data_IF_088284713476
#
_entry.id   IF_088284713476
#
_cell.length_a   1.000
_cell.length_b   1.000
_cell.length_c   1.000
_cell.angle_alpha   90.00
_cell.angle_beta   90.00
_cell.angle_gamma   90.00
#
_symmetry.space_group_name_H-M   'P 1'
#
loop_
_entity.id
_entity.type
_entity.pdbx_description
1 polymer ?
#
# COMPACT_ATOMS: atom_id res chain seq x y z
N UNK A 1 31.71 -58.76 34.96
CA UNK A 1 32.05 -57.48 33.94
C UNK A 1 31.59 -57.70 32.24
N UNK A 2 30.40 -57.36 31.98
CA UNK A 2 29.70 -56.39 31.73
C UNK A 2 30.28 -55.46 30.12
N UNK A 3 29.70 -55.59 29.20
CA UNK A 3 30.29 -54.62 28.31
C UNK A 3 29.61 -54.11 27.16
N UNK A 4 27.92 -54.08 27.40
CA UNK A 4 27.18 -53.96 25.97
C UNK A 4 27.63 -52.33 25.80
N UNK A 5 27.91 -52.05 24.27
CA UNK A 5 28.22 -51.07 23.86
C UNK A 5 27.18 -50.32 23.05
N UNK A 6 26.02 -49.92 23.40
CA UNK A 6 24.81 -48.97 22.62
C UNK A 6 25.08 -47.98 21.82
N UNK A 7 25.51 -48.31 20.80
CA UNK A 7 25.90 -47.31 19.82
C UNK A 7 24.51 -46.82 19.41
N UNK A 8 24.32 -45.56 19.86
CA UNK A 8 22.90 -44.90 20.18
C UNK A 8 23.16 -43.41 18.65
N UNK A 9 22.70 -44.03 17.44
CA UNK A 9 22.90 -43.03 16.40
C UNK A 9 22.17 -41.81 17.08
N UNK A 10 22.26 -40.44 17.30
CA UNK A 10 21.60 -39.36 17.53
C UNK A 10 21.02 -38.85 16.31
N UNK A 11 20.41 -39.28 15.73
CA UNK A 11 19.78 -38.35 14.15
C UNK A 11 19.11 -37.46 15.06
N UNK A 12 20.10 -35.99 15.15
CA UNK A 12 18.89 -34.98 15.27
C UNK A 12 18.37 -33.92 14.21
N UNK A 13 17.39 -34.02 14.15
CA UNK A 13 16.77 -33.47 12.90
C UNK A 13 17.11 -32.00 12.69
N UNK A 14 18.19 -31.53 11.84
CA UNK A 14 18.32 -29.94 11.38
C UNK A 14 17.29 -29.47 10.88
N UNK A 15 16.20 -29.01 11.93
CA UNK A 15 14.99 -28.13 11.77
C UNK A 15 15.91 -26.61 10.71
N UNK A 16 15.65 -26.48 9.20
CA UNK A 16 16.25 -25.69 9.09
C UNK A 16 15.00 -24.71 8.84
N UNK A 17 15.28 -23.54 9.43
CA UNK A 17 14.22 -22.90 9.45
C UNK A 17 14.51 -21.66 8.20
N UNK A 18 13.75 -21.75 7.45
CA UNK A 18 14.10 -20.86 5.96
C UNK A 18 13.70 -19.06 6.95
N UNK A 19 14.50 -18.52 6.92
CA UNK A 19 14.60 -17.33 7.28
C UNK A 19 13.61 -16.20 6.09
N UNK A 20 12.24 -16.29 6.37
CA UNK A 20 11.40 -15.66 5.58
C UNK A 20 11.77 -14.13 5.27
N UNK A 21 12.51 -13.51 4.90
CA UNK A 21 13.26 -12.11 4.45
C UNK A 21 12.04 -11.63 4.67
N UNK A 22 10.93 -10.13 4.87
CA UNK A 22 9.90 -9.76 4.56
C UNK A 22 10.44 -8.98 3.11
N UNK A 23 9.94 -9.38 2.08
CA UNK A 23 10.17 -8.46 1.09
C UNK A 23 9.33 -6.58 1.49
N UNK A 24 10.36 -5.73 1.14
CA UNK A 24 10.15 -3.93 1.60
C UNK A 24 8.60 -3.88 1.03
N UNK A 25 7.70 -3.24 1.62
CA UNK A 25 6.43 -2.81 1.39
C UNK A 25 6.66 -1.78 0.32
N UNK A 26 6.24 -2.58 -1.27
CA UNK A 26 6.39 -1.62 -2.09
C UNK A 26 5.76 -0.08 -2.22
N UNK A 27 7.35 0.42 -2.69
CA UNK A 27 6.95 2.03 -3.25
C UNK A 27 5.38 1.79 -4.43
N UNK A 28 4.76 2.61 -4.51
CA UNK A 28 3.58 3.15 -5.46
C UNK A 28 3.66 4.47 -5.88
N UNK A 29 3.26 4.83 -6.88
CA UNK A 29 2.67 6.10 -6.87
C UNK A 29 0.99 6.04 -7.52
N UNK A 30 -0.09 6.70 -6.95
CA UNK A 30 -1.38 6.99 -7.58
C UNK A 30 -1.30 7.97 -8.56
N UNK A 31 -2.34 8.25 -9.07
CA UNK A 31 -2.23 9.29 -9.99
C UNK A 31 -3.90 9.44 -10.11
N UNK A 32 -5.00 10.47 -9.27
CA UNK A 32 -5.97 10.83 -9.81
C UNK A 32 -6.68 11.64 -9.46
N UNK A 33 -7.56 11.94 -8.56
CA UNK A 33 -8.16 13.10 -8.12
C UNK A 33 -9.12 12.15 -6.70
N UNK A 34 -8.80 13.50 -6.24
CA UNK A 34 -10.00 12.61 -4.19
C UNK A 34 -11.23 14.09 -4.15
N UNK A 35 -12.44 12.99 -4.54
CA UNK A 35 -13.69 13.45 -4.43
C UNK A 35 -14.81 13.19 -3.33
N UNK A 36 -15.74 14.16 -2.78
CA UNK A 36 -15.83 13.38 -1.50
C UNK A 36 -17.19 12.14 -1.75
N UNK A 37 -17.27 11.73 -0.80
CA UNK A 37 -17.92 9.79 -1.16
C UNK A 37 -19.28 10.08 -1.93
N UNK A 38 -19.83 10.91 -1.35
CA UNK A 38 -21.56 11.52 -1.80
C UNK A 38 -21.38 12.35 -3.44
N UNK A 39 -20.29 11.97 -4.08
CA UNK A 39 -20.55 12.32 -5.40
C UNK A 39 -20.90 11.26 -5.99
N UNK A 40 -21.56 11.13 -7.06
CA UNK A 40 -21.49 9.77 -8.08
C UNK A 40 -20.56 9.17 -7.97
N UNK A 41 -20.21 7.42 -8.38
CA UNK A 41 -19.36 7.09 -8.86
C UNK A 41 -18.98 7.31 -10.79
N UNK A 42 -17.92 7.98 -10.77
CA UNK A 42 -18.14 7.80 -12.76
C UNK A 42 -17.64 6.76 -12.97
N UNK A 43 -18.57 6.58 -14.55
CA UNK A 43 -18.55 5.20 -15.30
C UNK A 43 -17.01 5.24 -15.93
N UNK A 44 -16.34 3.61 -15.89
CA UNK A 44 -15.09 3.18 -16.53
C UNK A 44 -13.66 3.39 -15.37
N UNK A 45 -13.83 3.78 -14.48
CA UNK A 45 -12.37 4.28 -13.50
C UNK A 45 -12.59 3.18 -12.43
N UNK A 46 -10.98 2.87 -11.88
CA UNK A 46 -10.61 2.43 -10.73
C UNK A 46 -11.00 3.12 -9.68
N UNK A 47 -11.89 2.45 -8.72
CA UNK A 47 -11.92 3.64 -7.39
C UNK A 47 -11.54 3.09 -6.29
N UNK A 48 -10.30 4.09 -5.66
CA UNK A 48 -10.06 3.73 -3.86
C UNK A 48 -10.83 4.52 -2.48
N UNK A 49 -11.40 3.78 -1.82
CA UNK A 49 -11.76 4.77 -0.56
C UNK A 49 -10.67 4.95 0.03
N UNK A 50 -10.06 6.27 0.67
CA UNK A 50 -9.33 6.58 0.82
C UNK A 50 -9.40 7.54 2.52
N UNK A 51 -9.07 7.09 3.77
CA UNK A 51 -9.45 7.67 4.74
C UNK A 51 -8.02 8.34 5.48
N UNK A 52 -7.87 9.81 5.45
CA UNK A 52 -7.28 10.76 5.63
C UNK A 52 -7.11 10.91 7.55
N UNK A 53 -7.37 10.52 8.35
CA UNK A 53 -7.60 10.79 9.89
C UNK A 53 -9.08 10.28 10.13
N UNK A 54 -9.79 10.94 10.39
CA UNK A 54 -11.39 10.23 10.11
C UNK A 54 -12.00 10.67 8.78
N UNK A 55 -11.94 11.74 7.79
CA UNK A 55 -12.42 12.17 6.61
C UNK A 55 -12.26 10.98 5.96
N UNK A 56 -13.29 10.37 5.12
CA UNK A 56 -13.13 9.51 3.64
C UNK A 56 -13.55 10.21 3.00
N UNK A 57 -12.49 9.60 1.47
CA UNK A 57 -12.59 10.45 0.29
C UNK A 57 -13.03 9.47 -0.86
N UNK A 58 -13.09 9.40 -2.01
CA UNK A 58 -13.10 8.55 -3.03
C UNK A 58 -12.04 9.11 -3.93
N UNK A 59 -10.85 8.07 -3.99
CA UNK A 59 -9.45 8.25 -5.09
C UNK A 59 -10.30 7.48 -6.26
N UNK A 60 -10.29 9.03 -7.33
CA UNK A 60 -10.62 8.31 -8.71
C UNK A 60 -9.27 8.08 -9.16
N UNK A 61 -8.80 6.29 -9.55
CA UNK A 61 -7.52 6.45 -10.24
C UNK A 61 -7.37 6.34 -11.61
N UNK A 62 -6.86 7.75 -12.54
CA UNK A 62 -6.08 7.45 -13.34
C UNK A 62 -4.71 6.45 -13.94
N UNK A 63 -4.29 6.42 -12.95
CA UNK A 63 -2.67 5.65 -12.75
C UNK A 63 -1.95 5.39 -11.53
N UNK A 64 -1.49 3.98 -11.56
CA UNK A 64 -1.21 3.11 -10.49
C UNK A 64 -0.20 2.28 -10.85
N UNK A 65 1.64 3.28 -10.31
CA UNK A 65 2.64 2.74 -10.53
C UNK A 65 3.17 2.10 -9.52
N UNK A 66 3.79 0.68 -10.04
CA UNK A 66 4.90 -0.22 -8.80
C UNK A 66 6.26 0.56 -9.44
N UNK A 67 6.80 1.24 -8.12
CA UNK A 67 8.18 2.06 -8.32
C UNK A 67 9.12 1.30 -7.75
N UNK A 68 8.85 0.31 -7.15
CA UNK A 68 9.91 -0.66 -6.60
C UNK A 68 9.14 -2.21 -6.22
N UNK A 69 10.08 -3.11 -6.33
CA UNK A 69 9.75 -4.49 -5.80
C UNK A 69 9.67 -5.56 -7.65
N UNK A 70 9.71 -6.58 -7.24
CA UNK A 70 9.83 -7.37 -8.66
C UNK A 70 8.18 -7.62 -9.42
N UNK A 71 7.43 -7.08 -9.37
CA UNK A 71 6.42 -6.92 -10.23
C UNK A 71 5.74 -5.27 -10.51
N UNK A 72 5.93 -4.85 -12.40
CA UNK A 72 5.29 -3.50 -12.04
C UNK A 72 4.02 -3.55 -12.51
N UNK A 73 3.24 -4.52 -12.40
CA UNK A 73 1.58 -4.54 -12.74
C UNK A 73 0.82 -3.57 -11.79
N UNK A 74 0.72 -2.19 -11.99
CA UNK A 74 -0.23 -1.79 -10.61
C UNK A 74 -1.78 -2.30 -11.23
N UNK A 75 -2.20 -2.86 -11.64
CA UNK A 75 -3.32 -3.44 -11.90
C UNK A 75 -3.37 -4.98 -11.04
N UNK A 76 -2.83 -5.77 -10.46
CA UNK A 76 -2.46 -6.45 -9.87
C UNK A 76 -2.59 -6.09 -8.64
N UNK A 77 -1.86 -5.03 -8.61
CA UNK A 77 -1.89 -4.29 -6.79
C UNK A 77 -3.30 -3.38 -6.26
N UNK A 78 -3.55 -3.15 -7.49
CA UNK A 78 -5.18 -2.66 -7.21
C UNK A 78 -6.24 -4.28 -6.48
N UNK A 79 -5.95 -5.26 -7.42
CA UNK A 79 -6.27 -6.10 -7.24
C UNK A 79 -6.51 -6.91 -5.61
N UNK A 80 -5.19 -6.52 -4.81
CA UNK A 80 -4.47 -7.37 -3.91
C UNK A 80 -5.07 -6.11 -2.97
N UNK A 81 -5.76 -5.17 -3.07
CA UNK A 81 -6.50 -4.11 -2.07
C UNK A 81 -8.18 -4.38 -1.85
N UNK A 82 -8.34 -5.66 -1.18
CA UNK A 82 -9.61 -5.85 -1.17
C UNK A 82 -10.04 -6.00 0.61
N UNK A 83 -10.99 -5.36 0.75
CA UNK A 83 -12.03 -4.10 0.05
C UNK A 83 -11.39 -2.94 -0.56
N UNK A 84 -11.92 -2.40 -1.55
CA UNK A 84 -10.97 -1.62 -1.88
C UNK A 84 -11.16 0.49 -0.95
N UNK A 85 -10.24 0.05 0.35
CA UNK A 85 -10.37 0.59 0.79
C UNK A 85 -8.61 1.06 1.82
N UNK A 86 -8.31 2.18 1.64
CA UNK A 86 -6.88 2.09 2.50
C UNK A 86 -6.86 3.15 3.29
N UNK A 87 -6.02 3.29 4.57
CA UNK A 87 -5.56 4.36 5.25
C UNK A 87 -4.49 5.10 5.03
N UNK A 88 -4.59 6.49 4.66
CA UNK A 88 -3.06 7.29 4.28
C UNK A 88 -2.86 7.51 5.59
N UNK A 89 -1.42 7.51 5.63
CA UNK A 89 -0.79 7.75 7.00
C UNK A 89 0.59 8.65 6.39
N UNK A 90 1.33 9.12 6.79
CA UNK A 90 2.39 9.90 6.45
C UNK A 90 2.62 11.22 7.50
N UNK A 91 4.20 12.13 7.09
CA UNK A 91 4.53 13.48 7.59
C UNK A 91 3.04 14.07 7.82
N UNK A 92 2.70 15.23 8.65
CA UNK A 92 1.64 16.24 8.78
C UNK A 92 1.49 16.98 7.61
N UNK A 93 2.33 17.36 6.95
CA UNK A 93 2.12 18.81 6.19
C UNK A 93 1.52 18.17 5.22
N UNK A 94 2.01 16.31 4.61
CA UNK A 94 1.40 16.30 3.49
C UNK A 94 -0.01 15.79 3.50
N UNK A 95 -0.17 15.26 4.25
CA UNK A 95 -1.69 15.06 4.80
C UNK A 95 -2.67 16.21 4.72
N UNK A 96 -1.80 17.02 5.40
CA UNK A 96 -3.17 18.66 5.37
C UNK A 96 -3.27 19.12 4.03
N UNK A 97 -1.96 18.65 3.12
CA UNK A 97 -2.31 19.48 1.57
C UNK A 97 -3.00 18.53 1.06
N UNK A 98 -3.57 16.99 1.08
CA UNK A 98 -4.78 16.02 0.55
C UNK A 98 -6.03 16.27 1.17
N UNK A 99 -5.83 17.36 2.56
CA UNK A 99 -7.22 17.54 3.00
C UNK A 99 -7.81 19.07 2.95
N UNK A 100 -6.70 19.87 1.83
CA UNK A 100 -7.04 21.37 1.53
C UNK A 100 -8.62 20.90 0.44
N UNK A 101 -9.70 21.70 0.91
CA UNK A 101 -10.50 22.00 -0.82
C UNK A 101 -10.01 22.23 -1.61
N UNK A 102 -8.90 23.23 -1.86
CA UNK A 102 -8.46 23.50 -2.84
C UNK A 102 -7.61 22.34 -3.89
N UNK A 103 -7.69 21.15 -3.41
CA UNK A 103 -7.27 20.13 -4.00
C UNK A 103 -8.65 19.05 -4.44
N UNK A 104 -9.69 19.06 -4.31
CA UNK A 104 -10.97 18.28 -4.21
C UNK A 104 -11.04 18.27 -5.64
N UNK A 105 -11.05 17.51 -6.20
CA UNK A 105 -11.88 17.09 -7.71
C UNK A 105 -10.36 17.38 -8.94
N UNK A 106 -9.22 17.96 -8.16
CA UNK A 106 -8.11 18.32 -9.12
C UNK A 106 -6.99 17.15 -9.05
N UNK A 107 -6.63 17.20 -10.52
CA UNK A 107 -5.25 15.87 -10.66
C UNK A 107 -4.66 16.18 -9.45
N UNK A 108 -4.09 14.75 -9.18
CA UNK A 108 -2.79 14.81 -7.85
C UNK A 108 -2.25 13.68 -7.99
N UNK A 109 -0.64 13.62 -7.74
CA UNK A 109 -0.47 12.39 -7.45
C UNK A 109 0.46 12.21 -6.52
N UNK A 110 0.23 11.10 -5.73
CA UNK A 110 0.65 10.91 -4.39
C UNK A 110 1.44 9.37 -4.22
N UNK A 111 2.88 9.53 -3.78
CA UNK A 111 3.53 8.41 -3.59
C UNK A 111 3.63 7.96 -2.14
N UNK A 112 4.34 6.75 -2.15
CA UNK A 112 4.32 6.07 -0.38
C UNK A 112 4.51 4.99 -0.55
N UNK A 113 4.77 3.85 0.31
CA UNK A 113 4.77 2.51 0.43
C UNK A 113 3.43 2.28 0.79
N UNK A 114 3.19 1.21 -0.32
CA UNK A 114 1.68 0.45 0.19
C UNK A 114 1.75 -0.91 1.36
N UNK A 115 1.63 -0.90 2.25
CA UNK A 115 1.47 -2.13 2.81
C UNK A 115 0.06 -3.13 3.29
N UNK A 116 -0.11 -3.50 1.97
CA UNK A 116 -1.41 -4.16 1.80
C UNK A 116 -2.01 -4.57 3.08
N UNK A 117 -1.42 -5.90 3.90
CA UNK A 117 -1.84 -6.64 4.69
C UNK A 117 -2.65 -5.68 5.99
N UNK A 118 -2.16 -4.54 6.08
CA UNK A 118 -2.57 -3.14 6.81
C UNK A 118 -3.84 -2.79 6.59
N UNK A 119 -3.58 -2.58 4.79
CA UNK A 119 -4.51 -1.07 4.03
C UNK A 119 -4.17 -0.16 4.38
N UNK A 120 -2.73 -0.21 4.44
CA UNK A 120 -1.93 1.12 5.03
C UNK A 120 -1.06 1.92 4.03
N UNK A 121 -1.53 3.13 3.42
CA UNK A 121 -0.20 3.67 2.85
C UNK A 121 0.50 4.77 3.38
N UNK A 122 1.39 4.66 3.35
CA UNK A 122 2.44 5.61 3.83
C UNK A 122 3.05 6.41 2.64
N UNK A 123 2.44 7.80 3.19
CA UNK A 123 2.39 8.82 2.20
C UNK A 123 3.94 9.72 2.16
N UNK A 124 4.94 9.62 1.25
CA UNK A 124 5.96 10.27 1.29
C UNK A 124 6.01 11.32 0.22
N UNK A 125 5.58 11.31 -0.55
CA UNK A 125 4.95 12.84 -1.67
C UNK A 125 3.73 12.53 -2.27
N UNK A 126 3.39 13.98 -2.06
CA UNK A 126 2.11 14.89 -2.67
C UNK A 126 2.29 15.82 -3.78
N UNK A 127 1.97 15.56 -4.94
CA UNK A 127 2.28 16.64 -6.08
C UNK A 127 0.39 17.16 -6.88
N UNK A 128 0.54 18.30 -6.71
CA UNK A 128 -0.55 18.46 -7.28
C UNK A 128 -0.42 19.43 -8.47
N UNK A 129 -0.70 19.57 -9.63
CA UNK A 129 0.12 20.58 -10.65
C UNK A 129 -0.34 21.70 -10.20
N UNK A 130 0.31 23.18 -11.19
CA UNK A 130 0.76 24.86 -10.56
C UNK A 130 -1.20 24.91 -10.43
N UNK A 131 -1.34 25.92 -9.88
CA UNK A 131 -2.53 26.65 -9.95
C UNK A 131 -2.12 27.70 -10.87
N UNK A 132 -3.37 27.48 -11.75
CA UNK A 132 -3.18 28.69 -12.74
C UNK A 132 -4.32 30.10 -12.50
#
# INVERSE_FOLDING_TARGET
>A
MLGVLFLFLCCFPATVTAQINPEPPPLVRFTGSLLPLDHPKPAGLSTLTVSIKEKKWRLHLTKVEKLSGHDHSGTRLLQSIFPPHLRLTGPAPLLDLLRDPAVEGKPLTIEGHLYVGDRMFFVTIVNTPPQE
#
